data_IF_318993973053
#
_entry.id   IF_318993973053
#
_cell.length_a   1.000
_cell.length_b   1.000
_cell.length_c   1.000
_cell.angle_alpha   90.00
_cell.angle_beta   90.00
_cell.angle_gamma   90.00
#
_symmetry.space_group_name_H-M   'P 1'
#
loop_
_entity.id
_entity.type
_entity.pdbx_description
1 polymer ?
#
# COMPACT_ATOMS: atom_id res chain seq x y z
N UNK A 1 -10.95 12.24 18.27
CA UNK A 1 -11.23 11.21 17.20
C UNK A 1 -10.31 11.63 15.90
N UNK A 2 -10.50 12.49 15.18
CA UNK A 2 -9.79 12.58 13.68
C UNK A 2 -8.44 12.13 13.34
N UNK A 3 -7.68 12.70 14.26
CA UNK A 3 -6.06 12.22 14.32
C UNK A 3 -6.02 10.96 14.48
N UNK A 4 -6.59 10.37 15.15
CA UNK A 4 -6.55 8.29 15.39
C UNK A 4 -6.76 7.65 14.10
N UNK A 5 -7.99 8.54 13.46
CA UNK A 5 -7.86 8.05 11.96
C UNK A 5 -7.19 7.68 10.98
N UNK A 6 -5.77 9.16 10.93
CA UNK A 6 -5.39 9.20 9.92
C UNK A 6 -4.22 8.22 9.67
N UNK A 7 -3.76 7.73 10.49
CA UNK A 7 -2.09 6.35 10.58
C UNK A 7 -3.15 5.43 9.41
N UNK A 8 -4.56 5.00 9.46
CA UNK A 8 -5.47 3.94 8.76
C UNK A 8 -4.96 4.08 7.01
N UNK A 9 -4.58 4.99 6.80
CA UNK A 9 -4.65 5.38 5.32
C UNK A 9 -3.14 4.98 4.72
N UNK A 10 -2.02 4.73 5.83
CA UNK A 10 -0.79 3.58 5.52
C UNK A 10 -1.15 2.29 5.45
N UNK A 11 -2.32 1.91 6.67
CA UNK A 11 -2.65 0.51 6.76
C UNK A 11 -3.27 0.21 5.66
N UNK A 12 -4.49 0.44 5.16
CA UNK A 12 -5.02 0.16 3.86
C UNK A 12 -4.56 -0.05 2.68
N UNK A 13 -3.40 1.17 2.50
CA UNK A 13 -2.67 1.36 1.40
C UNK A 13 -1.67 -0.05 1.10
N UNK A 14 -0.98 -0.21 2.09
CA UNK A 14 -0.49 -1.25 2.70
C UNK A 14 -0.82 -3.02 2.49
N UNK A 15 -2.60 -2.90 2.99
CA UNK A 15 -3.18 -4.57 2.63
C UNK A 15 -3.22 -4.32 1.40
N UNK A 16 -3.94 -3.11 0.70
CA UNK A 16 -4.07 -3.53 -0.52
C UNK A 16 -3.15 -3.95 -1.77
N UNK A 17 -2.08 -3.63 -1.00
CA UNK A 17 -0.46 -3.67 -1.49
C UNK A 17 0.68 -3.62 -1.37
N UNK A 18 1.70 -4.56 -1.24
CA UNK A 18 2.58 -4.91 -0.03
C UNK A 18 3.28 -3.49 -0.82
N UNK A 19 3.63 -2.94 -2.27
CA UNK A 19 4.35 -1.83 -2.69
C UNK A 19 3.49 -0.08 -2.37
N UNK A 20 2.19 -0.40 -2.17
CA UNK A 20 1.50 0.91 -2.55
C UNK A 20 2.25 2.45 -1.94
N UNK A 21 2.71 2.02 -0.63
CA UNK A 21 3.39 2.83 0.47
C UNK A 21 4.63 3.78 -0.10
N UNK A 22 5.27 3.06 -0.70
CA UNK A 22 6.73 2.72 -1.54
C UNK A 22 6.49 3.37 -2.80
N UNK A 23 5.57 3.48 -3.43
CA UNK A 23 5.30 4.00 -4.75
C UNK A 23 4.98 5.24 -4.75
N UNK A 24 4.20 5.59 -3.58
CA UNK A 24 3.18 6.99 -3.19
C UNK A 24 4.84 7.59 -2.74
N UNK A 25 5.44 7.35 -2.07
CA UNK A 25 6.35 7.87 -1.67
C UNK A 25 7.65 8.41 -2.62
N UNK A 26 7.52 7.24 -3.50
CA UNK A 26 8.74 7.60 -5.01
C UNK A 26 8.42 8.67 -5.22
N UNK A 27 6.74 8.55 -5.72
CA UNK A 27 6.62 9.65 -6.64
C UNK A 27 6.36 10.73 -5.86
N UNK A 28 6.04 11.22 -4.96
CA UNK A 28 5.93 12.56 -3.82
C UNK A 28 7.42 12.67 -3.82
N UNK A 29 8.39 12.35 -3.29
CA UNK A 29 9.76 12.46 -3.23
C UNK A 29 10.50 13.25 -4.78
N UNK A 30 9.63 12.46 -5.74
CA UNK A 30 10.50 12.81 -7.24
C UNK A 30 9.33 14.31 -7.93
N UNK A 31 8.38 14.72 -7.21
CA UNK A 31 6.88 15.71 -7.26
C UNK A 31 7.19 16.78 -6.77
N UNK A 32 8.08 16.66 -5.22
CA UNK A 32 8.98 17.78 -4.33
C UNK A 32 10.16 18.24 -4.99
N UNK A 33 10.46 17.80 -6.02
CA UNK A 33 11.35 18.27 -6.88
C UNK A 33 11.22 19.13 -8.18
N UNK A 34 9.70 19.26 -8.50
CA UNK A 34 9.64 19.12 -10.28
C UNK A 34 9.90 20.19 -11.13
N UNK A 35 10.47 21.34 -10.29
CA UNK A 35 11.38 22.71 -11.09
C UNK A 35 12.54 22.01 -11.62
N UNK A 36 13.04 20.46 -11.39
CA UNK A 36 14.06 20.44 -11.78
C UNK A 36 14.01 19.33 -13.18
N UNK A 37 12.34 19.10 -13.51
CA UNK A 37 11.80 17.95 -14.38
C UNK A 37 11.03 18.23 -15.36
N UNK A 38 11.00 17.26 -16.24
CA UNK A 38 10.37 17.86 -17.92
C UNK A 38 8.71 18.70 -16.91
N UNK A 39 8.07 19.48 -17.31
CA UNK A 39 7.00 19.93 -17.23
C UNK A 39 5.26 18.89 -17.28
N UNK A 40 5.95 18.09 -18.76
CA UNK A 40 5.02 16.51 -19.18
C UNK A 40 5.24 15.70 -18.04
N UNK A 41 6.36 15.08 -17.62
CA UNK A 41 6.62 14.21 -16.44
C UNK A 41 5.65 14.59 -15.75
N UNK A 42 5.77 16.23 -14.92
CA UNK A 42 5.62 16.44 -13.95
C UNK A 42 4.04 16.38 -13.55
N UNK A 43 3.59 16.75 -14.92
CA UNK A 43 1.68 16.89 -14.99
C UNK A 43 1.41 15.17 -15.04
N UNK A 44 2.23 14.46 -15.58
CA UNK A 44 1.83 13.08 -15.24
C UNK A 44 2.12 12.05 -13.58
N UNK A 45 3.00 12.42 -13.42
CA UNK A 45 3.18 12.35 -12.17
C UNK A 45 1.79 12.93 -10.89
N UNK A 46 1.83 14.24 -11.19
CA UNK A 46 0.44 14.90 -10.40
C UNK A 46 -0.41 14.12 -10.53
N UNK A 47 -1.05 13.75 -11.45
CA UNK A 47 -1.95 12.84 -12.07
C UNK A 47 -2.37 11.71 -11.64
N UNK A 48 -1.00 11.36 -11.63
CA UNK A 48 -1.30 9.71 -10.94
C UNK A 48 -0.93 9.50 -9.67
N UNK A 49 -0.50 10.27 -9.08
CA UNK A 49 -0.12 10.63 -7.39
C UNK A 49 -1.79 10.91 -7.39
N UNK A 50 -2.76 12.24 -7.67
CA UNK A 50 -4.13 12.32 -7.33
C UNK A 50 -4.86 10.72 -7.26
N UNK A 51 -4.62 9.91 -8.20
CA UNK A 51 -4.94 8.84 -8.64
C UNK A 51 -4.77 8.19 -7.33
N UNK A 52 -3.86 8.07 -6.84
CA UNK A 52 -3.19 6.63 -6.03
C UNK A 52 -3.73 7.11 -4.82
N UNK A 53 -4.13 8.78 -4.31
CA UNK A 53 -4.42 9.26 -2.98
C UNK A 53 -5.60 8.74 -2.99
N UNK A 54 -6.46 8.74 -4.34
CA UNK A 54 -8.02 8.81 -3.55
C UNK A 54 -8.28 6.71 -4.66
N UNK A 55 -7.72 6.62 -4.72
CA UNK A 55 -7.95 5.30 -4.38
C UNK A 55 -7.15 4.47 -3.46
N UNK A 56 -6.07 5.01 -2.62
CA UNK A 56 -5.28 4.24 -2.07
C UNK A 56 -4.29 3.08 -2.20
N UNK A 57 -4.03 3.35 -3.54
CA UNK A 57 -3.18 2.36 -4.14
C UNK A 57 -2.85 2.36 -5.78
N UNK A 58 -2.22 1.45 -6.27
CA UNK A 58 -2.63 1.22 -7.77
C UNK A 58 -3.66 0.54 -8.34
N UNK A 59 -4.79 -0.10 -7.32
CA UNK A 59 -6.14 -0.87 -7.81
C UNK A 59 -6.98 0.35 -7.93
N UNK A 60 -7.98 0.41 -8.33
CA UNK A 60 -8.96 1.30 -8.57
C UNK A 60 -10.15 0.96 -7.71
N UNK A 61 -10.65 1.62 -6.83
CA UNK A 61 -11.49 1.59 -5.86
C UNK A 61 -12.71 1.31 -6.21
N UNK A 62 -13.37 1.40 -7.33
CA UNK A 62 -14.72 1.07 -7.69
C UNK A 62 -15.37 -0.37 -7.67
N UNK A 63 -16.78 0.07 -7.09
CA UNK A 63 -17.29 -1.30 -7.45
C UNK A 63 -17.71 -2.12 -8.83
N UNK A 64 -17.18 -2.93 -8.74
CA UNK A 64 -16.79 -3.92 -9.70
C UNK A 64 -15.40 -3.89 -10.65
N UNK A 65 -14.65 -3.14 -9.87
CA UNK A 65 -13.31 -2.98 -10.42
C UNK A 65 -12.19 -3.04 -10.02
N UNK A 66 -11.41 -4.12 -9.42
CA UNK A 66 -10.02 -4.63 -8.77
C UNK A 66 -8.77 -4.54 -9.44
N UNK A 67 -9.11 -3.96 -10.55
CA UNK A 67 -8.11 -4.24 -11.83
C UNK A 67 -7.02 -3.11 -11.20
N UNK A 68 -5.88 -3.42 -11.54
CA UNK A 68 -4.90 -2.61 -11.75
C UNK A 68 -4.46 -1.63 -12.67
N UNK A 69 -4.12 -0.12 -12.22
CA UNK A 69 -4.31 1.19 -13.07
C UNK A 69 -2.62 1.73 -13.63
N UNK A 70 -2.33 1.06 -14.61
CA UNK A 70 -0.93 1.65 -14.39
C UNK A 70 -0.68 2.79 -15.95
N UNK A 71 -0.05 3.89 -15.33
CA UNK A 71 0.36 4.91 -16.57
C UNK A 71 -0.06 5.02 -17.22
N UNK A 72 0.04 3.87 -17.94
CA UNK A 72 -0.32 3.74 -19.50
C UNK A 72 -1.95 3.55 -19.95
N UNK A 73 -2.40 2.61 -18.87
CA UNK A 73 -4.03 2.90 -18.70
C UNK A 73 -4.30 4.00 -19.06
N UNK A 74 -4.30 5.00 -18.06
CA UNK A 74 -4.46 6.27 -17.65
C UNK A 74 -4.30 7.19 -18.70
N UNK A 75 -3.62 6.60 -19.93
CA UNK A 75 -3.02 8.20 -20.87
C UNK A 75 -2.14 9.22 -20.77
N UNK A 76 -1.29 8.36 -19.79
CA UNK A 76 -0.29 8.73 -19.19
C UNK A 76 1.13 8.91 -19.66
N UNK A 77 1.40 9.44 -21.00
CA UNK A 77 2.49 9.32 -22.11
C UNK A 77 3.50 9.84 -21.47
N UNK A 78 4.18 10.44 -20.53
CA UNK A 78 5.42 10.76 -20.42
C UNK A 78 5.68 10.44 -19.09
N UNK A 79 4.52 10.12 -18.02
CA UNK A 79 5.30 8.64 -16.90
C UNK A 79 5.24 7.20 -17.34
N UNK A 80 6.81 7.48 -18.12
CA UNK A 80 7.33 5.81 -18.18
C UNK A 80 8.56 5.18 -17.17
N UNK A 81 8.68 3.84 -17.33
CA UNK A 81 9.95 3.74 -16.70
C UNK A 81 11.43 4.38 -16.78
N UNK A 82 11.40 4.91 -18.39
CA UNK A 82 13.13 5.36 -18.37
C UNK A 82 12.84 6.90 -17.89
N UNK A 83 11.55 7.82 -18.46
CA UNK A 83 11.81 8.89 -18.03
C UNK A 83 11.93 9.07 -16.06
N UNK A 84 10.91 7.71 -15.65
CA UNK A 84 11.00 7.80 -14.35
C UNK A 84 12.41 7.84 -13.48
N UNK A 85 13.03 6.99 -13.81
CA UNK A 85 14.58 6.78 -13.90
C UNK A 85 15.91 7.77 -14.19
N UNK A 86 15.21 8.32 -15.55
CA UNK A 86 16.05 9.83 -15.96
C UNK A 86 15.84 10.70 -14.49
N UNK A 87 14.62 10.74 -14.38
CA UNK A 87 14.08 11.96 -13.11
C UNK A 87 15.49 11.73 -12.30
N UNK A 88 15.17 10.01 -11.30
CA UNK A 88 15.94 9.95 -10.42
C UNK A 88 17.47 10.01 -10.42
N UNK A 89 17.45 9.91 -11.40
CA UNK A 89 19.11 10.14 -11.79
C UNK A 89 19.20 12.01 -11.81
N UNK A 90 18.63 12.74 -12.60
CA UNK A 90 18.79 13.69 -12.39
C UNK A 90 18.79 14.30 -10.85
N UNK A 91 17.84 13.86 -9.91
CA UNK A 91 17.65 14.33 -8.73
C UNK A 91 19.26 13.28 -7.49
N UNK A 92 19.66 13.18 -8.40
CA UNK A 92 20.92 12.21 -7.71
C UNK A 92 20.49 11.28 -6.49
N UNK A 93 19.44 10.60 -6.94
CA UNK A 93 18.77 9.36 -6.16
C UNK A 93 19.24 8.12 -6.99
N UNK A 94 19.56 7.02 -6.16
CA UNK A 94 19.99 6.08 -5.83
C UNK A 94 18.55 5.04 -7.05
N UNK A 95 18.75 4.84 -8.16
CA UNK A 95 18.18 4.38 -8.91
C UNK A 95 17.65 2.69 -8.86
N UNK A 96 18.70 2.18 -8.53
CA UNK A 96 18.30 0.85 -8.14
C UNK A 96 17.59 0.45 -6.88
N UNK A 97 17.43 1.22 -5.77
CA UNK A 97 16.31 1.24 -4.81
C UNK A 97 15.06 0.58 -5.29
N UNK A 98 14.61 1.45 -6.32
CA UNK A 98 13.18 1.92 -6.85
C UNK A 98 12.79 1.14 -7.54
N UNK A 99 13.88 0.54 -8.60
CA UNK A 99 13.71 -0.39 -9.98
C UNK A 99 13.20 -1.72 -9.50
N UNK A 100 12.93 -2.44 -8.60
CA UNK A 100 11.83 -3.13 -7.98
C UNK A 100 10.29 -3.15 -8.00
N UNK A 101 10.45 -1.46 -8.13
CA UNK A 101 8.88 -0.95 -8.15
C UNK A 101 8.07 -0.78 -9.45
N UNK A 102 9.28 -0.80 -11.21
CA UNK A 102 9.09 -0.48 -11.80
C UNK A 102 8.19 -1.42 -12.43
N UNK A 103 8.03 -2.64 -12.36
CA UNK A 103 7.31 -3.75 -13.10
C UNK A 103 5.77 -3.32 -12.29
N UNK A 104 6.20 -3.47 -11.35
CA UNK A 104 4.27 -2.74 -10.26
C UNK A 104 3.87 -1.81 -11.03
N UNK A 105 4.62 -0.48 -11.21
CA UNK A 105 4.47 0.96 -11.81
C UNK A 105 3.60 0.61 -13.26
N UNK A 106 4.26 -0.31 -14.06
CA UNK A 106 4.26 0.15 -15.57
C UNK A 106 3.89 -1.49 -16.43
N UNK A 107 3.94 -2.68 -15.77
CA UNK A 107 4.21 -3.88 -16.19
C UNK A 107 2.46 -3.98 -15.67
N UNK A 108 1.52 -3.95 -16.80
CA UNK A 108 -0.09 -4.86 -16.95
C UNK A 108 -0.19 -5.72 -16.32
N UNK A 109 0.99 -7.05 -16.16
CA UNK A 109 0.62 -8.39 -16.06
C UNK A 109 0.96 -8.63 -14.56
N UNK A 110 1.64 -7.94 -14.18
CA UNK A 110 2.62 -7.81 -12.47
C UNK A 110 1.30 -7.70 -11.97
N UNK A 111 0.92 -8.52 -10.46
CA UNK A 111 -0.34 -8.20 -9.77
C UNK A 111 -1.79 -7.39 -10.76
N UNK A 112 -2.01 -8.36 -11.64
CA UNK A 112 -3.39 -7.40 -12.43
C UNK A 112 -4.46 -6.72 -11.92
N UNK A 113 -4.97 -8.13 -10.84
CA UNK A 113 -6.37 -7.55 -9.94
C UNK A 113 -5.89 -8.06 -8.28
N UNK A 114 -6.32 -7.01 -8.10
CA UNK A 114 -6.13 -6.85 -6.71
C UNK A 114 -6.89 -8.21 -5.79
N UNK A 115 -7.57 -8.79 -6.18
CA UNK A 115 -8.77 -10.10 -5.88
C UNK A 115 -8.98 -10.76 -6.99
N UNK A 116 -8.35 -12.18 -6.96
CA UNK A 116 -9.28 -13.13 -7.76
C UNK A 116 -9.87 -14.33 -7.15
N UNK A 117 -11.08 -14.18 -7.51
CA UNK A 117 -12.00 -15.39 -6.91
C UNK A 117 -11.07 -16.49 -6.64
N UNK A 118 -11.09 -16.94 -5.77
CA UNK A 118 -10.85 -18.87 -4.46
C UNK A 118 -9.07 -18.66 -5.37
N UNK A 119 -8.36 -17.97 -5.11
CA UNK A 119 -6.77 -18.09 -5.78
C UNK A 119 -6.11 -16.65 -4.81
N UNK A 120 -5.37 -17.47 -3.27
CA UNK A 120 -4.27 -16.13 -2.87
C UNK A 120 -3.17 -15.77 -3.86
N UNK A 121 -2.50 -16.59 -4.21
CA UNK A 121 -1.12 -16.42 -4.96
C UNK A 121 -1.46 -15.79 -6.05
N UNK A 122 -2.82 -15.73 -6.59
CA UNK A 122 -2.89 -14.99 -7.79
C UNK A 122 -3.29 -13.19 -7.69
N UNK A 123 -4.08 -13.15 -6.56
CA UNK A 123 -4.50 -12.09 -5.73
C UNK A 123 -3.20 -11.02 -5.45
N UNK A 124 -3.30 -10.00 -6.26
CA UNK A 124 -2.30 -8.93 -5.55
C UNK A 124 -2.14 -8.37 -4.44
N UNK A 125 -3.68 -8.51 -3.67
CA UNK A 125 -3.64 -7.75 -2.22
C UNK A 125 -2.50 -8.31 -1.38
N UNK A 126 -2.25 -7.60 0.32
CA UNK A 126 -1.01 -8.06 0.67
C UNK A 126 -1.57 -8.35 2.28
N UNK A 127 -2.97 -8.90 2.15
CA UNK A 127 -3.62 -10.35 2.91
C UNK A 127 -2.54 -11.05 3.73
N UNK A 128 -1.72 -11.61 2.01
CA UNK A 128 -1.11 -13.06 2.13
C UNK A 128 0.40 -12.71 2.01
N UNK A 129 1.31 -13.17 2.32
CA UNK A 129 2.85 -12.61 2.08
C UNK A 129 3.16 -13.25 0.62
N UNK A 130 4.07 -12.71 0.18
CA UNK A 130 4.46 -13.28 -1.34
C UNK A 130 4.88 -15.00 -0.96
N UNK A 131 4.84 -15.85 -2.09
CA UNK A 131 4.57 -17.47 -2.17
C UNK A 131 3.89 -18.23 -1.16
N UNK A 132 3.17 -17.11 -0.15
CA UNK A 132 1.84 -17.89 0.59
C UNK A 132 0.82 -18.32 -0.35
N UNK A 133 -0.06 -19.21 0.00
CA UNK A 133 -1.08 -19.81 -1.06
C UNK A 133 -2.44 -20.86 -0.36
N UNK A 134 -3.05 -21.06 -0.94
CA UNK A 134 -3.97 -22.03 -0.64
C UNK A 134 -3.82 -23.13 0.33
N UNK A 135 -2.90 -24.13 -0.27
CA UNK A 135 -2.28 -25.36 0.92
C UNK A 135 -1.95 -24.63 2.01
N UNK A 136 -1.18 -23.47 2.17
CA UNK A 136 -0.79 -23.08 3.32
C UNK A 136 -1.78 -22.32 4.08
N UNK A 137 -2.86 -21.62 3.59
CA UNK A 137 -3.52 -21.73 4.33
C UNK A 137 -4.36 -22.37 4.95
N UNK A 138 -4.56 -23.37 4.05
CA UNK A 138 -5.76 -24.63 4.60
C UNK A 138 -4.91 -25.79 5.28
N UNK A 139 -3.75 -25.31 5.92
CA UNK A 139 -2.71 -26.07 6.47
C UNK A 139 -3.16 -25.08 8.19
N UNK A 140 -2.95 -24.20 8.21
CA UNK A 140 -3.56 -23.33 9.56
C UNK A 140 -4.70 -23.92 10.43
N UNK A 141 -5.03 -23.92 11.67
CA UNK A 141 -6.34 -24.48 12.20
C UNK A 141 -7.51 -23.06 11.77
N UNK A 142 -8.42 -23.87 12.56
CA UNK A 142 -9.36 -22.98 12.21
C UNK A 142 -9.71 -21.89 13.07
N UNK A 143 -9.41 -21.43 14.01
CA UNK A 143 -9.11 -20.86 14.85
C UNK A 143 -8.52 -19.67 14.18
N UNK A 144 -7.22 -19.91 13.95
CA UNK A 144 -6.77 -18.96 12.95
C UNK A 144 -6.97 -18.17 11.99
N UNK A 145 -7.85 -18.95 11.05
CA UNK A 145 -7.99 -18.75 9.50
C UNK A 145 -9.20 -17.71 9.82
N UNK A 146 -10.03 -18.17 11.09
CA UNK A 146 -11.13 -16.68 11.39
C UNK A 146 -10.85 -15.31 12.27
N UNK A 147 -9.42 -15.25 12.38
CA UNK A 147 -8.79 -13.93 12.67
C UNK A 147 -8.94 -12.85 11.47
N UNK A 148 -9.51 -11.98 12.08
CA UNK A 148 -10.10 -11.13 10.50
C UNK A 148 -8.55 -9.88 10.97
N UNK A 149 -8.21 -9.74 11.95
CA UNK A 149 -6.73 -9.06 11.82
C UNK A 149 -5.52 -9.56 11.92
N UNK A 150 -5.11 -10.37 10.96
CA UNK A 150 -3.77 -11.08 10.86
C UNK A 150 -3.74 -10.88 9.41
N UNK A 151 -2.14 -11.19 9.43
CA UNK A 151 -1.40 -11.07 8.07
C UNK A 151 -0.51 -12.84 8.11
N UNK A 152 -1.15 -13.32 7.04
CA UNK A 152 -0.39 -14.50 6.77
C UNK A 152 0.99 -14.38 5.57
N UNK A 153 2.01 -14.83 6.25
CA UNK A 153 2.96 -15.03 6.16
C UNK A 153 3.76 -16.18 5.33
N UNK A 154 5.45 -16.54 5.17
CA UNK A 154 6.05 -17.93 5.16
C UNK A 154 7.10 -17.15 6.16
N UNK A 155 7.58 -18.20 7.36
CA UNK A 155 8.94 -18.34 7.59
C UNK A 155 10.03 -18.48 7.35
N UNK A 156 10.81 -18.55 7.43
CA UNK A 156 12.66 -18.61 6.85
C UNK A 156 12.93 -20.05 6.36
N UNK A 157 11.95 -21.21 6.98
CA UNK A 157 11.49 -22.52 6.73
C UNK A 157 10.33 -22.89 5.54
N UNK A 158 10.06 -21.88 5.25
CA UNK A 158 9.10 -22.06 4.03
C UNK A 158 7.35 -22.48 5.14
N UNK A 159 7.42 -22.53 6.22
CA UNK A 159 6.46 -22.90 6.94
C UNK A 159 5.12 -21.40 7.20
N UNK A 160 3.84 -21.69 7.20
CA UNK A 160 3.36 -21.15 7.65
C UNK A 160 3.28 -20.15 8.90
N UNK A 161 3.40 -18.84 9.19
CA UNK A 161 3.44 -17.75 10.08
C UNK A 161 2.42 -16.60 9.92
N UNK A 162 1.83 -16.26 11.16
CA UNK A 162 1.01 -15.74 11.40
C UNK A 162 1.23 -14.24 12.43
N UNK A 163 1.47 -12.92 12.06
CA UNK A 163 1.62 -11.64 12.28
C UNK A 163 0.19 -11.07 12.13
N UNK A 164 0.05 -10.71 13.47
CA UNK A 164 -1.36 -9.75 13.70
C UNK A 164 -1.02 -8.69 13.83
N UNK A 165 -2.61 -7.89 13.27
CA UNK A 165 -2.50 -6.28 13.30
C UNK A 165 -2.52 -6.00 14.88
N UNK A 166 -1.66 -5.27 15.88
CA UNK A 166 -1.61 -4.96 16.74
C UNK A 166 -0.49 -3.90 16.63
N UNK A 167 -0.03 -3.12 18.05
CA UNK A 167 0.95 -2.43 18.60
C UNK A 167 2.15 -3.03 19.06
N UNK A 168 2.24 -4.12 19.38
CA UNK A 168 3.00 -5.25 19.04
C UNK A 168 3.46 -6.36 18.07
N UNK A 169 2.82 -5.79 16.73
CA UNK A 169 2.73 -6.74 15.08
C UNK A 169 2.85 -5.91 14.14
N UNK A 170 2.60 -6.93 13.40
CA UNK A 170 1.84 -5.74 11.99
C UNK A 170 1.35 -4.41 12.55
N UNK A 171 2.18 -3.05 11.47
CA UNK A 171 1.62 -2.02 11.67
C UNK A 171 1.89 -1.44 13.16
N UNK A 172 2.76 -1.96 13.58
CA UNK A 172 2.58 -1.58 15.32
C UNK A 172 3.22 0.40 15.08
N UNK A 173 3.73 1.10 14.27
CA UNK A 173 4.09 2.43 14.13
C UNK A 173 2.73 2.72 14.18
N UNK A 174 1.78 2.42 13.15
CA UNK A 174 1.06 3.37 12.90
C UNK A 174 -0.50 2.90 13.79
N UNK A 175 -0.68 1.80 14.46
CA UNK A 175 -1.75 1.34 15.67
C UNK A 175 -1.09 2.22 16.89
N UNK A 176 0.51 2.27 17.39
CA UNK A 176 0.77 3.09 18.62
C UNK A 176 -0.10 4.39 18.41
N UNK A 177 0.47 5.31 17.58
CA UNK A 177 0.26 6.64 17.13
C UNK A 177 -1.87 6.66 16.91
N UNK A 178 -2.38 5.82 16.92
CA UNK A 178 -3.82 5.57 16.95
C UNK A 178 -3.84 5.63 18.06
N UNK A 179 -3.63 4.11 19.24
CA UNK A 179 -3.93 4.14 20.65
C UNK A 179 -3.51 5.22 21.25
N UNK A 180 -2.60 5.99 20.81
CA UNK A 180 -1.82 7.75 21.86
C UNK A 180 -3.07 8.92 21.47
N UNK A 181 -3.79 8.82 20.32
CA UNK A 181 -4.62 9.56 20.15
C UNK A 181 -6.28 9.39 20.76
N UNK A 182 -6.45 7.70 20.40
CA UNK A 182 -7.59 7.42 21.42
C UNK A 182 -7.95 7.77 22.96
N UNK A 183 -6.52 7.64 23.44
CA UNK A 183 -6.39 7.58 24.90
C UNK A 183 -6.30 9.36 25.06
N UNK A 184 -5.94 10.14 24.32
CA UNK A 184 -5.86 11.48 24.70
C UNK A 184 -7.55 11.72 24.37
N UNK A 185 -8.15 10.70 23.73
CA UNK A 185 -10.08 11.42 23.35
C UNK A 185 -10.41 11.04 24.64
N UNK A 186 -10.10 9.68 25.04
CA UNK A 186 -11.14 8.94 26.51
C UNK A 186 -10.70 9.72 27.27
N UNK A 187 -9.39 10.45 27.99
CA UNK A 187 -9.64 11.59 29.20
C UNK A 187 -10.15 12.43 28.49
N UNK A 188 -9.98 13.41 27.12
CA UNK A 188 -11.67 14.53 27.91
C UNK A 188 -12.39 14.10 27.39
N UNK A 189 -13.35 13.12 27.21
CA UNK A 189 -14.35 11.99 28.02
C UNK A 189 -15.00 12.10 29.31
N UNK A 190 -13.66 11.56 29.62
CA UNK A 190 -13.71 11.64 31.35
C UNK A 190 -13.95 12.63 32.04
N UNK A 191 -13.18 13.55 31.57
CA UNK A 191 -13.11 14.87 31.81
C UNK A 191 -14.18 15.74 31.68
N UNK A 192 -15.51 15.60 30.36
CA UNK A 192 -16.51 16.38 30.54
C UNK A 192 -17.88 15.36 30.34
N UNK A 193 -17.86 14.51 31.12
CA UNK A 193 -18.94 13.11 30.56
C UNK A 193 -19.90 13.78 30.37
N UNK A 194 -20.56 15.08 30.56
CA UNK A 194 -22.36 15.47 30.35
C UNK A 194 -22.15 16.06 28.59
N UNK A 195 -20.71 17.07 28.66
CA UNK A 195 -20.70 17.11 26.69
C UNK A 195 -20.67 16.33 25.84
N UNK A 196 -20.26 15.17 26.00
CA UNK A 196 -19.47 14.03 25.11
C UNK A 196 -20.95 12.43 25.30
#
# INVERSE_FOLDING_TARGET
MSRAILPFNRINRGQNHYANNDIIELLEKVYENKSLLDPNLVKDIETYLVYLWSNHGIYFQGFYSDSKRTPSKLNLKYLTSENLSDALNKLNYNSSEYEKLFPIIFDDSVDAEMIVPDSIEKSGNNYYGKGFNEEHYQSLSNEVRNRINAYFSLDENGSPKVEYYSINGKYEKELTITVYWLKRALNYVQQYPDTF
#
